data_IF_928153909721
#
_entry.id   IF_928153909721
#
_cell.length_a   1.000
_cell.length_b   1.000
_cell.length_c   1.000
_cell.angle_alpha   90.00
_cell.angle_beta   90.00
_cell.angle_gamma   90.00
#
_symmetry.space_group_name_H-M   'P 1'
#
loop_
_entity.id
_entity.type
_entity.pdbx_description
1 polymer ?
#
# COMPACT_ATOMS: atom_id res chain seq x y z
N UNK A 1 -21.28 9.12 -20.54
CA UNK A 1 -20.67 10.51 -21.09
C UNK A 1 -20.23 11.90 -20.19
N UNK A 2 -20.57 11.97 -18.82
CA UNK A 2 -19.79 12.43 -17.92
C UNK A 2 -18.34 12.32 -17.61
N UNK A 3 -18.25 11.29 -17.83
CA UNK A 3 -16.87 10.37 -17.48
C UNK A 3 -16.18 11.35 -18.50
N UNK A 4 -16.47 10.72 -19.90
CA UNK A 4 -15.05 10.96 -20.87
C UNK A 4 -14.70 12.70 -21.11
N UNK A 5 -15.89 13.41 -20.13
CA UNK A 5 -15.58 14.92 -20.48
C UNK A 5 -14.42 15.25 -19.14
N UNK A 6 -14.66 14.45 -18.34
CA UNK A 6 -13.82 14.84 -16.73
C UNK A 6 -12.14 14.43 -17.64
N UNK A 7 -12.09 13.33 -18.06
CA UNK A 7 -10.89 12.30 -18.86
C UNK A 7 -10.22 13.65 -20.09
N UNK A 8 -11.52 14.82 -20.80
CA UNK A 8 -10.54 15.62 -21.58
C UNK A 8 -10.15 16.81 -20.40
N UNK A 9 -10.90 17.07 -18.99
CA UNK A 9 -9.99 18.28 -18.30
C UNK A 9 -9.36 17.76 -17.26
N UNK A 10 -8.96 16.23 -17.18
CA UNK A 10 -7.10 16.09 -17.08
C UNK A 10 -6.59 16.13 -18.28
N UNK A 11 -6.60 15.39 -19.17
CA UNK A 11 -5.94 15.48 -20.47
C UNK A 11 -5.88 17.16 -20.80
N UNK A 12 -6.82 18.26 -20.83
CA UNK A 12 -6.31 19.48 -20.20
C UNK A 12 -5.80 19.88 -19.48
N UNK A 13 -5.70 19.36 -18.29
CA UNK A 13 -4.30 19.50 -17.67
C UNK A 13 -3.04 19.45 -17.56
N UNK A 14 -3.30 18.03 -19.02
CA UNK A 14 -1.71 17.82 -19.58
C UNK A 14 -1.41 18.63 -20.57
N UNK A 15 -1.82 20.08 -20.42
CA UNK A 15 -1.28 21.08 -21.66
C UNK A 15 -1.08 22.01 -20.64
N UNK A 16 -1.48 21.91 -19.72
CA UNK A 16 -1.28 23.46 -18.73
C UNK A 16 -0.66 22.82 -17.42
N UNK A 17 -0.42 21.60 -17.33
CA UNK A 17 0.25 20.94 -16.23
C UNK A 17 1.46 20.48 -16.00
N UNK A 18 1.95 19.88 -17.19
CA UNK A 18 3.11 19.72 -16.94
C UNK A 18 4.83 21.02 -16.36
N UNK A 19 4.41 22.58 -16.72
CA UNK A 19 4.98 23.21 -15.98
C UNK A 19 4.49 23.91 -14.33
N UNK A 20 2.59 23.13 -13.98
CA UNK A 20 2.49 23.69 -12.87
C UNK A 20 2.64 22.62 -11.74
N UNK A 21 2.50 21.52 -12.31
CA UNK A 21 3.12 19.88 -11.80
C UNK A 21 4.35 19.95 -10.91
N UNK A 22 5.16 20.16 -12.38
CA UNK A 22 6.40 20.19 -12.40
C UNK A 22 7.25 21.30 -11.04
N UNK A 23 6.50 22.14 -10.69
CA UNK A 23 6.70 23.52 -10.35
C UNK A 23 6.58 22.58 -8.55
N UNK A 24 5.35 21.75 -8.01
CA UNK A 24 5.50 21.01 -6.56
C UNK A 24 6.42 20.35 -6.57
N UNK A 25 7.70 19.27 -7.44
CA UNK A 25 8.40 18.62 -7.42
C UNK A 25 9.24 19.78 -7.23
N UNK A 26 9.65 20.84 -7.13
CA UNK A 26 11.32 21.98 -7.40
C UNK A 26 11.16 22.93 -6.33
N UNK A 27 10.27 23.32 -6.07
CA UNK A 27 10.35 24.07 -4.80
C UNK A 27 10.98 23.84 -3.18
N UNK A 28 12.42 23.83 -3.54
CA UNK A 28 13.21 23.73 -2.41
C UNK A 28 12.77 24.51 -1.45
N UNK A 29 12.84 23.71 -0.02
CA UNK A 29 13.27 24.29 1.00
C UNK A 29 13.95 25.60 1.55
N UNK A 30 12.60 26.39 2.18
CA UNK A 30 13.28 27.51 2.14
C UNK A 30 13.96 27.67 3.77
N UNK A 31 15.11 27.53 4.17
CA UNK A 31 15.42 27.23 5.68
C UNK A 31 14.86 28.80 6.13
N UNK A 32 13.92 28.48 7.31
CA UNK A 32 13.82 29.72 8.33
C UNK A 32 13.71 29.22 10.14
N UNK A 33 14.20 29.42 10.38
CA UNK A 33 14.49 29.42 11.86
C UNK A 33 13.19 29.74 12.43
N UNK A 34 12.72 29.22 13.99
CA UNK A 34 11.93 30.02 14.81
C UNK A 34 10.59 30.56 14.49
N UNK A 35 9.67 30.09 14.87
CA UNK A 35 9.58 29.55 16.87
C UNK A 35 8.50 28.53 17.02
N UNK A 36 9.00 27.70 17.55
CA UNK A 36 7.78 26.45 18.42
C UNK A 36 6.74 27.36 19.67
N UNK A 37 5.77 27.14 19.23
CA UNK A 37 4.65 27.60 19.91
C UNK A 37 4.26 26.03 20.31
N UNK A 38 4.25 25.72 22.09
CA UNK A 38 3.56 25.11 22.49
C UNK A 38 2.68 24.79 23.39
N UNK A 39 1.33 24.92 22.34
CA UNK A 39 -0.18 24.95 23.48
C UNK A 39 -1.13 23.60 22.71
N UNK A 40 -0.67 22.94 23.27
CA UNK A 40 -2.43 21.44 23.22
C UNK A 40 -1.89 21.22 24.67
N UNK A 41 -1.63 21.70 25.90
CA UNK A 41 -2.04 21.81 27.22
C UNK A 41 -3.14 22.94 27.83
N UNK A 42 -4.11 22.64 28.09
CA UNK A 42 -5.50 23.12 28.42
C UNK A 42 -4.71 23.48 29.48
N UNK A 43 -4.69 24.85 30.11
CA UNK A 43 -5.21 25.84 31.13
C UNK A 43 -5.61 27.11 30.76
N UNK A 44 -6.95 27.25 31.53
CA UNK A 44 -7.47 28.57 31.74
C UNK A 44 -6.77 29.48 32.43
N UNK A 45 -6.72 30.91 31.84
CA UNK A 45 -6.67 31.79 32.90
C UNK A 45 -7.44 33.28 32.07
N UNK A 46 -8.22 34.30 32.55
CA UNK A 46 -8.54 35.17 31.97
C UNK A 46 -7.65 36.18 31.61
N UNK A 47 -8.04 36.62 30.34
CA UNK A 47 -7.91 38.13 30.18
C UNK A 47 -8.38 38.22 28.36
N UNK A 48 -9.52 38.79 27.76
CA UNK A 48 -9.76 39.09 26.77
C UNK A 48 -9.41 39.84 26.11
N UNK A 49 -8.55 39.55 24.65
CA UNK A 49 -7.95 41.00 23.64
C UNK A 49 -7.82 40.04 22.50
N UNK A 50 -8.35 40.05 21.14
CA UNK A 50 -8.24 39.71 19.69
C UNK A 50 -7.08 39.63 19.99
N UNK A 51 -6.33 39.11 18.25
CA UNK A 51 -4.89 39.04 17.97
C UNK A 51 -5.32 38.05 16.83
N UNK A 52 -5.80 38.31 15.54
CA UNK A 52 -5.55 38.20 14.36
C UNK A 52 -4.27 37.67 13.86
N UNK A 53 -3.34 36.34 13.48
CA UNK A 53 -2.45 36.18 13.28
C UNK A 53 -2.38 35.61 11.59
N UNK A 54 -1.43 35.33 10.76
CA UNK A 54 -1.54 34.87 9.57
C UNK A 54 -2.10 32.55 9.68
N UNK A 55 -2.46 32.23 9.36
CA UNK A 55 -2.78 30.78 8.97
C UNK A 55 -2.27 30.82 7.40
N UNK A 56 -1.06 30.18 6.99
CA UNK A 56 -0.93 30.02 5.61
C UNK A 56 -0.41 29.09 5.90
N UNK A 57 -1.48 27.93 5.16
CA UNK A 57 -1.27 26.60 4.19
C UNK A 57 -0.95 26.97 3.38
N UNK A 58 0.44 26.61 2.27
CA UNK A 58 0.57 26.67 1.30
C UNK A 58 -0.14 26.02 0.44
N UNK A 59 -1.28 26.60 -0.24
CA UNK A 59 -2.44 25.86 -1.13
C UNK A 59 -1.62 25.91 -2.30
N UNK A 60 -1.60 25.04 -3.29
CA UNK A 60 -1.23 26.00 -4.69
C UNK A 60 -2.81 25.92 -5.36
N UNK A 61 -3.36 26.91 -5.88
CA UNK A 61 -4.48 27.43 -7.30
C UNK A 61 -4.14 27.77 -7.92
N UNK A 62 -4.48 27.48 -9.07
CA UNK A 62 -4.50 27.63 -10.44
C UNK A 62 -5.86 29.25 -10.54
N UNK A 63 -5.51 29.99 -10.65
CA UNK A 63 -6.63 31.72 -10.75
C UNK A 63 -7.75 31.08 -11.88
N UNK A 64 -8.93 31.27 -11.10
CA UNK A 64 -10.12 30.90 -12.05
C UNK A 64 -10.01 31.74 -13.42
N UNK A 65 -9.77 31.13 -14.60
CA UNK A 65 -10.49 32.17 -16.15
C UNK A 65 -11.53 31.73 -15.84
N UNK A 66 -12.28 33.11 -16.32
CA UNK A 66 -14.00 33.09 -16.34
C UNK A 66 -14.71 32.01 -16.57
N UNK A 67 -15.36 31.22 -15.69
CA UNK A 67 -16.16 29.82 -16.41
C UNK A 67 -17.15 30.26 -17.45
N UNK A 68 -16.71 30.40 -18.81
CA UNK A 68 -17.13 30.84 -20.00
C UNK A 68 -18.19 29.36 -20.72
N UNK A 69 -19.24 29.60 -20.06
CA UNK A 69 -20.02 28.01 -20.91
C UNK A 69 -20.16 27.95 -21.97
N UNK A 70 -19.41 26.70 -22.83
CA UNK A 70 -18.88 26.42 -24.04
C UNK A 70 -20.09 25.70 -24.74
N UNK A 71 -20.63 26.68 -25.73
CA UNK A 71 -22.18 26.39 -26.94
C UNK A 71 -22.55 24.95 -27.03
N UNK A 72 -21.45 23.74 -26.41
CA UNK A 72 -21.91 22.14 -26.96
C UNK A 72 -21.56 21.62 -25.64
N UNK A 73 -22.33 21.97 -24.65
CA UNK A 73 -22.89 21.35 -23.99
C UNK A 73 -21.66 20.41 -23.18
N UNK A 74 -20.47 21.07 -23.07
CA UNK A 74 -19.14 20.73 -22.11
C UNK A 74 -18.69 21.35 -21.21
N UNK A 75 -18.83 20.24 -20.35
CA UNK A 75 -18.34 20.86 -18.87
C UNK A 75 -17.07 21.78 -19.22
N UNK A 76 -16.60 23.33 -18.72
CA UNK A 76 -15.30 23.40 -18.43
C UNK A 76 -14.66 23.71 -16.63
N UNK A 77 -13.27 23.54 -16.84
CA UNK A 77 -12.83 23.79 -15.23
C UNK A 77 -13.00 25.25 -14.70
N UNK A 78 -13.34 25.24 -14.00
CA UNK A 78 -13.32 26.56 -12.80
C UNK A 78 -12.40 26.93 -12.61
N UNK A 79 -10.78 25.73 -12.21
CA UNK A 79 -10.00 25.75 -11.31
C UNK A 79 -9.35 24.53 -10.48
N UNK A 80 -8.49 24.54 -9.88
CA UNK A 80 -8.45 23.19 -9.06
C UNK A 80 -7.50 23.70 -8.02
N UNK A 81 -7.27 22.86 -6.68
CA UNK A 81 -6.50 23.17 -5.93
C UNK A 81 -6.12 21.80 -5.46
N UNK A 82 -4.59 21.44 -4.69
CA UNK A 82 -3.98 20.35 -4.54
C UNK A 82 -3.66 20.80 -2.97
N UNK A 83 -4.21 19.64 -2.13
CA UNK A 83 -4.47 19.32 -0.55
C UNK A 83 -3.49 18.61 -0.04
N UNK A 84 -2.81 19.34 0.72
CA UNK A 84 -1.65 17.70 1.49
C UNK A 84 -2.48 16.95 2.54
N UNK A 85 -2.57 15.46 2.37
CA UNK A 85 -3.58 14.64 3.29
C UNK A 85 -2.74 14.44 4.96
N UNK A 86 -3.71 15.30 5.93
CA UNK A 86 -2.82 16.18 7.08
C UNK A 86 -2.28 15.38 8.29
N UNK A 87 -2.13 13.58 7.71
CA UNK A 87 -1.37 12.38 8.84
C UNK A 87 -0.55 12.08 8.61
N UNK A 88 0.65 12.08 7.89
CA UNK A 88 2.08 11.07 7.59
C UNK A 88 1.36 10.97 5.86
N UNK A 89 2.70 11.42 5.15
CA UNK A 89 3.06 11.04 3.98
C UNK A 89 3.34 10.28 4.25
N UNK A 90 2.75 8.97 2.80
CA UNK A 90 3.25 7.39 2.80
C UNK A 90 5.08 7.17 3.11
N UNK A 91 5.33 5.91 3.04
CA UNK A 91 6.30 5.31 3.19
C UNK A 91 7.33 5.90 2.93
N UNK A 92 6.54 5.30 0.79
CA UNK A 92 7.25 5.59 -0.53
C UNK A 92 6.83 6.56 -1.50
N UNK A 93 5.44 7.08 -1.12
CA UNK A 93 5.27 8.48 -1.80
C UNK A 93 4.57 9.51 -0.89
N UNK A 94 4.09 10.72 -1.29
CA UNK A 94 3.52 12.04 -1.17
C UNK A 94 2.20 11.81 -1.43
N UNK A 95 1.20 12.24 -0.32
CA UNK A 95 -0.49 12.09 -0.95
C UNK A 95 -0.69 13.33 -0.78
N UNK A 96 -1.94 13.73 -2.13
CA UNK A 96 -2.63 15.03 -1.76
C UNK A 96 -3.99 14.16 -2.14
N UNK A 97 -4.81 15.51 -1.74
CA UNK A 97 -6.35 15.76 -2.60
C UNK A 97 -6.24 16.61 -3.34
N UNK A 98 -6.32 16.08 -5.12
CA UNK A 98 -6.77 17.21 -6.03
C UNK A 98 -7.93 17.72 -5.98
N UNK A 99 -8.44 18.46 -5.91
CA UNK A 99 -9.19 19.12 -5.79
C UNK A 99 -10.04 19.97 -7.00
N UNK A 100 -10.77 19.37 -7.98
CA UNK A 100 -11.17 19.83 -9.21
C UNK A 100 -12.82 20.91 -9.24
N UNK A 101 -12.76 22.09 -9.44
CA UNK A 101 -14.11 22.50 -9.74
C UNK A 101 -14.31 22.80 -11.12
N UNK A 102 -15.88 22.30 -11.47
CA UNK A 102 -16.30 21.95 -12.85
C UNK A 102 -17.37 22.89 -12.66
N UNK A 103 -17.82 23.36 -13.88
CA UNK A 103 -19.69 24.32 -14.02
C UNK A 103 -19.76 23.27 -14.73
N UNK A 104 -21.42 22.87 -14.48
CA UNK A 104 -22.25 22.10 -14.82
C UNK A 104 -23.08 23.11 -15.36
N UNK A 105 -23.40 24.36 -15.04
CA UNK A 105 -23.77 25.52 -16.05
C UNK A 105 -23.17 27.18 -15.32
N UNK A 106 -23.26 27.82 -15.74
CA UNK A 106 -22.95 29.42 -15.52
C UNK A 106 -23.13 30.30 -14.17
N UNK A 107 -23.91 29.00 -13.09
CA UNK A 107 -24.52 29.03 -11.96
C UNK A 107 -24.38 28.36 -11.00
N UNK A 108 -23.71 26.92 -11.58
CA UNK A 108 -23.80 26.19 -10.77
C UNK A 108 -22.28 25.14 -11.00
N UNK A 109 -21.65 25.01 -10.06
CA UNK A 109 -20.42 24.27 -10.03
C UNK A 109 -20.37 23.02 -8.89
N UNK A 110 -19.72 22.45 -9.34
CA UNK A 110 -19.18 21.04 -8.36
C UNK A 110 -17.96 20.56 -8.02
N UNK A 111 -17.61 20.32 -6.86
CA UNK A 111 -16.22 20.40 -6.69
C UNK A 111 -16.30 18.35 -7.00
N UNK A 112 -14.61 17.95 -7.62
CA UNK A 112 -14.58 16.67 -7.66
C UNK A 112 -13.07 16.55 -6.80
N UNK A 113 -13.14 15.25 -6.20
CA UNK A 113 -11.78 14.86 -5.54
C UNK A 113 -11.14 13.88 -6.06
N UNK A 114 -9.85 13.74 -6.11
CA UNK A 114 -9.16 12.81 -6.44
C UNK A 114 -7.87 12.73 -5.51
N UNK A 115 -7.47 11.49 -5.87
CA UNK A 115 -6.12 11.05 -4.61
C UNK A 115 -5.12 11.25 -5.85
N UNK A 116 -3.80 11.79 -5.15
CA UNK A 116 -2.86 11.93 -5.91
C UNK A 116 -1.44 11.66 -5.01
N UNK A 117 -0.95 11.07 -5.39
CA UNK A 117 0.13 10.05 -5.27
C UNK A 117 1.41 10.83 -6.41
N UNK A 118 2.59 11.36 -5.51
CA UNK A 118 4.31 11.35 -6.13
C UNK A 118 4.82 10.63 -5.26
N UNK A 119 6.21 10.54 -6.37
CA UNK A 119 7.61 10.02 -5.48
C UNK A 119 7.70 11.10 -4.41
N UNK A 120 8.37 10.85 -3.51
CA UNK A 120 9.22 11.11 -1.90
C UNK A 120 10.06 12.58 -2.93
N UNK A 121 10.51 13.82 -2.00
CA UNK A 121 11.13 14.45 -2.40
C UNK A 121 12.37 14.12 -2.56
N UNK A 122 13.26 14.47 -3.63
CA UNK A 122 15.05 14.37 -3.87
C UNK A 122 15.67 14.11 -3.03
N UNK A 123 15.74 14.60 -1.75
CA UNK A 123 16.63 15.04 -0.65
C UNK A 123 16.11 13.58 0.63
N UNK A 124 15.40 12.53 0.11
CA UNK A 124 14.46 11.67 1.09
C UNK A 124 15.88 10.50 0.47
N UNK A 125 16.20 9.25 1.56
CA UNK A 125 16.75 8.40 1.36
C UNK A 125 15.82 7.25 0.58
N UNK A 126 14.45 7.50 0.64
CA UNK A 126 13.19 6.58 0.21
C UNK A 126 13.30 6.44 -1.82
N UNK A 127 13.47 8.14 -2.06
CA UNK A 127 13.47 8.49 -3.25
C UNK A 127 14.35 8.13 -4.09
N UNK A 128 16.02 7.72 -3.53
CA UNK A 128 17.04 6.90 -4.66
C UNK A 128 16.21 5.35 -4.32
N UNK A 129 15.93 4.95 -3.55
CA UNK A 129 15.11 3.53 -3.59
C UNK A 129 14.14 3.30 -4.50
N UNK A 130 13.28 4.16 -4.97
CA UNK A 130 12.49 4.25 -5.67
C UNK A 130 13.30 4.21 -6.87
N UNK A 131 14.08 5.26 -7.20
CA UNK A 131 14.39 5.59 -9.03
C UNK A 131 15.42 3.95 -8.93
N UNK A 132 15.86 3.33 -7.82
CA UNK A 132 16.85 2.86 -7.96
C UNK A 132 16.12 1.27 -8.89
N UNK A 133 15.05 1.02 -7.91
CA UNK A 133 13.97 -0.45 -8.15
C UNK A 133 12.83 0.16 -8.78
N UNK A 134 12.61 1.04 -9.30
CA UNK A 134 11.31 1.51 -10.15
C UNK A 134 10.20 1.31 -9.59
N UNK A 135 9.88 1.20 -8.35
CA UNK A 135 9.06 0.41 -7.94
C UNK A 135 7.52 1.91 -8.43
N UNK A 136 7.99 3.08 -8.13
CA UNK A 136 6.49 4.03 -8.42
C UNK A 136 6.52 3.39 -9.91
N UNK A 137 7.34 3.72 -10.56
CA UNK A 137 7.36 3.50 -12.48
C UNK A 137 6.68 2.10 -12.64
N UNK A 138 6.78 1.48 -11.97
CA UNK A 138 5.57 0.19 -11.86
C UNK A 138 4.56 0.48 -11.36
N UNK A 139 4.27 1.11 -10.20
CA UNK A 139 2.69 1.38 -10.14
C UNK A 139 2.05 2.32 -11.21
N UNK A 140 3.01 3.10 -11.59
CA UNK A 140 2.20 4.20 -13.08
C UNK A 140 2.24 2.99 -14.29
N UNK A 141 2.75 2.36 -14.57
CA UNK A 141 2.60 1.13 -15.63
C UNK A 141 1.34 -0.02 -15.37
N UNK A 142 1.25 -0.48 -14.37
CA UNK A 142 0.16 -1.14 -13.45
C UNK A 142 -0.62 -0.51 -13.78
N UNK A 143 -1.25 0.79 -13.46
CA UNK A 143 -2.56 1.21 -13.94
C UNK A 143 -2.96 1.96 -14.93
N UNK A 144 -1.73 2.44 -15.75
CA UNK A 144 -1.77 2.67 -17.23
C UNK A 144 -1.75 1.75 -18.49
N UNK A 145 -0.92 0.78 -18.23
CA UNK A 145 -0.98 -0.47 -19.14
C UNK A 145 -1.59 -1.47 -18.51
N UNK A 146 -1.51 -2.27 -17.46
CA UNK A 146 -1.49 -3.81 -17.16
C UNK A 146 -2.98 -3.94 -16.80
N UNK A 147 -3.45 -3.09 -15.91
CA UNK A 147 -4.81 -3.17 -15.79
C UNK A 147 -5.83 -2.56 -16.91
N UNK A 148 -5.92 -1.65 -17.69
CA UNK A 148 -6.58 -1.28 -19.23
C UNK A 148 -6.55 -2.78 -19.69
N UNK A 149 -5.71 -3.40 -19.80
CA UNK A 149 -5.66 -4.82 -20.58
C UNK A 149 -6.20 -5.71 -20.06
N UNK A 150 -5.63 -6.01 -18.26
CA UNK A 150 -6.48 -7.52 -17.59
C UNK A 150 -7.24 -7.35 -17.12
N UNK A 151 -7.92 -5.94 -16.54
CA UNK A 151 -9.33 -5.80 -16.35
C UNK A 151 -10.14 -5.75 -16.97
N UNK A 152 -12.01 -6.14 -17.11
CA UNK A 152 -12.34 -5.56 -17.61
C UNK A 152 -13.76 -4.49 -16.90
N UNK A 153 -14.45 -3.89 -17.37
CA UNK A 153 -15.18 -2.73 -16.68
C UNK A 153 -16.35 -3.39 -15.49
N UNK A 154 -16.36 -4.69 -15.56
CA UNK A 154 -17.54 -5.30 -14.24
C UNK A 154 -15.94 -5.34 -13.25
N UNK A 155 -15.20 -5.14 -13.14
CA UNK A 155 -14.28 -5.13 -12.41
C UNK A 155 -14.34 -3.58 -11.43
N UNK A 156 -15.09 -3.17 -11.95
CA UNK A 156 -15.39 -1.89 -11.02
C UNK A 156 -15.33 -2.19 -9.20
N UNK A 157 -14.32 -1.37 -8.94
CA UNK A 157 -14.49 -1.39 -7.30
C UNK A 157 -13.80 -2.05 -6.76
N UNK A 158 -13.25 -2.76 -7.65
CA UNK A 158 -11.59 -3.55 -7.03
C UNK A 158 -10.68 -2.98 -6.51
N UNK A 159 -10.17 -2.13 -7.51
CA UNK A 159 -9.14 -1.15 -7.79
C UNK A 159 -9.82 0.53 -8.04
N UNK A 160 -9.00 1.69 -7.74
CA UNK A 160 -9.66 2.67 -7.98
C UNK A 160 -9.50 3.24 -9.29
N UNK A 161 -10.25 3.69 -10.08
CA UNK A 161 -10.18 4.40 -11.32
C UNK A 161 -8.46 5.28 -11.82
N UNK A 162 -7.91 4.82 -12.81
CA UNK A 162 -6.46 5.86 -12.59
C UNK A 162 -7.02 6.85 -13.82
N UNK A 163 -7.13 8.14 -13.40
CA UNK A 163 -7.11 9.53 -14.13
C UNK A 163 -5.72 9.92 -14.48
N UNK A 164 -4.92 9.71 -14.64
CA UNK A 164 -3.86 9.80 -15.12
C UNK A 164 -2.46 9.40 -14.08
N UNK A 165 -1.71 9.01 -15.08
CA UNK A 165 -0.26 8.77 -14.44
C UNK A 165 1.01 9.11 -15.16
N UNK A 166 1.58 9.42 -14.78
CA UNK A 166 3.32 10.29 -15.16
C UNK A 166 3.97 9.30 -14.68
N UNK A 167 5.30 8.57 -15.21
CA UNK A 167 6.35 8.29 -15.28
C UNK A 167 7.02 9.26 -13.77
N UNK A 168 7.38 8.75 -13.05
CA UNK A 168 8.31 9.67 -11.36
C UNK A 168 8.25 10.68 -11.66
N UNK A 169 6.46 10.89 -11.66
CA UNK A 169 5.37 12.11 -11.53
C UNK A 169 4.90 12.42 -10.66
N UNK A 170 3.65 11.44 -11.39
CA UNK A 170 2.43 11.62 -10.43
C UNK A 170 1.36 10.31 -10.89
N UNK A 171 0.46 10.24 -9.69
CA UNK A 171 -0.88 8.74 -10.45
C UNK A 171 -2.02 10.11 -9.83
N UNK A 172 -2.81 9.97 -10.26
CA UNK A 172 -4.34 10.90 -10.16
C UNK A 172 -5.16 9.68 -10.37
N UNK A 173 -5.64 8.95 -9.25
CA UNK A 173 -6.61 8.06 -8.51
C UNK A 173 -8.36 8.75 -8.44
N UNK A 174 -9.47 7.95 -8.75
CA UNK A 174 -10.94 7.90 -7.75
C UNK A 174 -10.12 8.17 -6.14
N UNK A 175 -10.76 8.84 -6.48
CA UNK A 175 -10.98 9.18 -4.38
C UNK A 175 -11.98 8.08 -4.18
N UNK A 176 -11.73 6.85 -3.77
CA UNK A 176 -12.30 6.05 -3.04
C UNK A 176 -13.59 6.32 -1.79
N UNK A 177 -12.82 7.51 -1.27
CA UNK A 177 -13.53 7.97 -0.02
C UNK A 177 -14.84 8.89 -0.08
N UNK A 178 -15.23 9.36 -1.51
CA UNK A 178 -16.12 9.61 -2.09
C UNK A 178 -17.55 8.12 -2.25
N UNK A 179 -17.01 6.81 -2.56
CA UNK A 179 -17.85 6.27 -2.61
C UNK A 179 -18.02 5.15 -1.48
N UNK A 180 -17.68 5.74 -0.44
CA UNK A 180 -17.64 5.36 1.22
C UNK A 180 -16.81 4.49 1.39
N UNK A 181 -15.91 4.19 0.98
CA UNK A 181 -14.54 3.24 1.17
C UNK A 181 -13.72 4.27 2.45
N UNK A 182 -13.56 3.38 3.45
CA UNK A 182 -12.22 3.86 4.48
C UNK A 182 -11.71 2.84 4.82
N UNK A 183 -10.01 3.47 4.96
CA UNK A 183 -8.95 2.58 5.65
C UNK A 183 -9.33 2.47 7.11
N UNK A 184 -8.54 1.02 7.48
CA UNK A 184 -8.70 0.67 8.88
C UNK A 184 -7.55 1.08 9.60
N UNK A 185 -7.81 0.89 11.12
CA UNK A 185 -6.42 1.16 11.77
C UNK A 185 -5.25 0.39 11.67
N UNK A 186 -4.76 0.77 11.28
CA UNK A 186 -3.20 -0.15 11.49
C UNK A 186 -3.24 -1.23 12.49
N UNK A 187 -3.36 -0.52 13.89
CA UNK A 187 -2.98 -1.37 15.19
C UNK A 187 -4.16 -2.48 15.28
N UNK A 188 -5.24 -1.81 14.72
CA UNK A 188 -6.30 -3.53 14.78
C UNK A 188 -6.55 -4.21 14.00
N UNK A 189 -5.80 -5.61 14.46
CA UNK A 189 -6.38 -6.96 13.36
C UNK A 189 -7.79 -6.98 12.86
N UNK A 190 -7.49 -7.63 11.61
CA UNK A 190 -8.60 -7.76 11.22
C UNK A 190 -9.15 -8.95 11.52
N UNK A 191 -10.83 -8.92 11.61
CA UNK A 191 -11.82 -10.11 11.97
C UNK A 191 -12.27 -11.01 10.81
N UNK A 192 -13.04 -12.03 11.14
CA UNK A 192 -13.15 -12.80 10.26
C UNK A 192 -14.07 -12.74 9.04
N UNK A 193 -14.77 -11.62 9.25
CA UNK A 193 -15.67 -10.81 8.29
C UNK A 193 -14.84 -9.84 7.40
N UNK A 194 -13.53 -9.14 7.62
CA UNK A 194 -12.55 -8.37 7.20
C UNK A 194 -11.77 -9.41 5.96
N UNK A 195 -10.98 -10.20 6.51
CA UNK A 195 -10.64 -11.43 6.08
C UNK A 195 -11.29 -12.24 4.90
N UNK A 196 -12.50 -12.35 5.42
CA UNK A 196 -13.77 -13.08 4.17
C UNK A 196 -13.86 -12.26 3.27
N UNK A 197 -14.06 -10.67 2.79
CA UNK A 197 -14.31 -9.44 2.53
C UNK A 197 -12.84 -9.94 1.00
N UNK A 198 -12.22 -9.71 1.86
CA UNK A 198 -10.32 -9.29 1.33
C UNK A 198 -10.23 -10.82 0.48
N UNK A 199 -10.69 -12.16 0.95
CA UNK A 199 -10.53 -13.42 0.35
C UNK A 199 -10.90 -12.98 -1.18
N UNK A 200 -12.20 -13.01 -1.16
CA UNK A 200 -13.61 -12.83 -2.54
C UNK A 200 -12.79 -11.63 -3.51
N UNK A 201 -12.28 -10.23 -2.87
CA UNK A 201 -12.12 -9.32 -3.99
C UNK A 201 -10.53 -9.77 -4.41
N UNK A 202 -9.77 -10.52 -3.50
CA UNK A 202 -8.37 -10.90 -3.86
C UNK A 202 -8.84 -12.08 -5.20
N UNK A 203 -9.38 -13.07 -4.40
CA UNK A 203 -9.51 -13.81 -5.18
C UNK A 203 -10.03 -13.46 -7.00
N UNK A 204 -10.70 -12.52 -7.03
CA UNK A 204 -11.30 -11.91 -8.27
C UNK A 204 -10.27 -10.90 -8.83
N UNK A 205 -9.62 -10.42 -8.34
CA UNK A 205 -8.13 -9.75 -9.18
C UNK A 205 -7.19 -11.44 -9.60
N UNK A 206 -6.99 -12.16 -8.86
CA UNK A 206 -6.04 -12.92 -9.08
C UNK A 206 -6.50 -13.69 -10.40
N UNK A 207 -8.14 -14.24 -10.29
CA UNK A 207 -8.56 -14.41 -11.68
C UNK A 207 -8.36 -14.10 -12.53
N UNK A 208 -8.24 -12.26 -12.93
CA UNK A 208 -8.29 -11.79 -13.83
C UNK A 208 -6.98 -11.96 -14.38
N UNK A 209 -5.77 -12.31 -13.48
CA UNK A 209 -4.39 -13.06 -14.34
C UNK A 209 -4.75 -13.83 -15.29
N UNK A 210 -5.13 -14.93 -14.57
CA UNK A 210 -5.40 -16.67 -15.40
C UNK A 210 -6.39 -16.08 -16.56
N UNK A 211 -7.32 -15.58 -16.30
CA UNK A 211 -8.41 -15.13 -17.63
C UNK A 211 -7.59 -14.77 -18.73
N UNK A 212 -6.68 -13.64 -18.47
CA UNK A 212 -5.65 -13.11 -19.59
C UNK A 212 -5.20 -13.50 -20.00
N UNK A 213 -4.03 -14.56 -19.06
CA UNK A 213 -3.28 -15.52 -19.93
C UNK A 213 -3.90 -16.82 -20.56
N UNK A 214 -5.04 -17.11 -19.83
CA UNK A 214 -5.98 -18.46 -21.06
C UNK A 214 -6.74 -17.59 -21.93
N UNK A 215 -6.61 -16.17 -22.32
CA UNK A 215 -6.97 -15.83 -23.42
C UNK A 215 -6.53 -15.40 -24.64
N UNK A 216 -5.06 -15.06 -23.84
CA UNK A 216 -4.25 -14.43 -24.70
C UNK A 216 -3.18 -15.53 -25.05
N UNK A 217 -2.81 -16.86 -24.37
CA UNK A 217 -1.90 -17.66 -24.69
C UNK A 217 -0.29 -16.95 -24.25
N UNK A 218 -0.41 -16.26 -23.72
CA UNK A 218 1.01 -15.18 -23.00
C UNK A 218 0.45 -15.12 -21.86
N UNK A 219 1.80 -15.70 -20.99
CA UNK A 219 2.09 -14.88 -19.64
C UNK A 219 1.87 -13.47 -19.39
N UNK A 220 1.31 -13.08 -18.12
CA UNK A 220 1.63 -11.62 -17.95
C UNK A 220 2.90 -11.35 -17.74
N UNK A 221 3.39 -12.26 -17.24
CA UNK A 221 5.39 -12.38 -17.02
C UNK A 221 5.90 -12.05 -17.93
N UNK A 222 6.11 -12.25 -19.20
CA UNK A 222 6.24 -12.42 -20.53
C UNK A 222 5.61 -11.27 -21.51
N UNK A 223 4.91 -10.51 -21.40
CA UNK A 223 4.05 -9.65 -21.79
C UNK A 223 4.45 -8.37 -20.96
N UNK A 224 4.56 -7.92 -20.05
CA UNK A 224 4.69 -6.87 -19.21
C UNK A 224 5.57 -7.37 -17.73
N UNK A 225 6.80 -7.66 -18.29
CA UNK A 225 8.26 -8.26 -17.61
C UNK A 225 8.64 -7.33 -16.34
N UNK A 226 8.81 -5.72 -16.93
CA UNK A 226 9.37 -4.85 -15.87
C UNK A 226 8.33 -4.52 -14.74
N UNK A 227 6.84 -5.01 -14.88
CA UNK A 227 5.95 -4.61 -14.00
C UNK A 227 6.00 -6.21 -12.91
N UNK A 228 6.54 -6.87 -13.09
CA UNK A 228 6.59 -8.14 -12.61
C UNK A 228 7.35 -8.82 -11.92
N UNK A 229 8.04 -8.16 -11.46
CA UNK A 229 9.55 -8.27 -10.90
C UNK A 229 9.54 -8.18 -8.99
N UNK A 230 10.11 -8.68 -8.40
CA UNK A 230 9.76 -8.29 -7.13
C UNK A 230 11.23 -6.94 -6.74
N UNK A 231 10.55 -6.29 -6.49
CA UNK A 231 11.01 -4.72 -6.04
C UNK A 231 11.50 -4.13 -4.56
N UNK A 232 11.01 -5.12 -3.71
CA UNK A 232 11.32 -4.93 -2.13
C UNK A 232 12.29 -5.54 -1.96
N UNK A 233 12.65 -6.96 -2.15
CA UNK A 233 13.64 -7.60 -1.75
C UNK A 233 14.50 -7.99 -3.42
N UNK A 234 15.14 -6.93 -3.54
CA UNK A 234 15.93 -7.59 -5.43
C UNK A 234 16.66 -8.48 -5.27
N UNK A 235 17.01 -9.46 -6.08
CA UNK A 235 18.19 -10.52 -5.89
C UNK A 235 19.63 -9.40 -6.14
N UNK A 236 19.91 -7.94 -5.81
CA UNK A 236 20.91 -7.32 -6.20
C UNK A 236 21.50 -7.29 -5.01
N UNK A 237 22.69 -6.96 -5.01
CA UNK A 237 24.11 -6.49 -3.66
C UNK A 237 24.10 -5.06 -3.70
N UNK A 238 24.02 -4.43 -2.98
CA UNK A 238 23.60 -2.53 -2.46
C UNK A 238 22.59 -2.16 -1.23
N UNK A 239 22.07 -0.92 -1.22
CA UNK A 239 20.52 -0.85 -0.53
C UNK A 239 20.13 -2.05 -0.13
N UNK A 240 19.35 -2.42 -1.37
CA UNK A 240 18.56 -3.62 -1.49
C UNK A 240 19.12 -4.84 -0.05
N UNK A 241 20.41 -5.18 -0.07
CA UNK A 241 20.57 -6.15 0.64
C UNK A 241 21.13 -5.72 2.03
N UNK A 242 21.63 -4.37 2.05
CA UNK A 242 21.84 -3.86 3.12
C UNK A 242 20.49 -3.50 3.90
N UNK A 243 19.20 -2.69 3.60
CA UNK A 243 18.01 -2.37 3.85
C UNK A 243 17.27 -4.61 4.70
N UNK A 244 17.85 -5.64 3.76
CA UNK A 244 17.19 -6.96 4.50
C UNK A 244 18.21 -7.11 5.28
N UNK A 245 18.94 -7.30 5.75
CA UNK A 245 20.37 -7.66 6.41
C UNK A 245 19.76 -6.47 7.79
N UNK A 246 19.80 -5.48 7.41
CA UNK A 246 19.18 -4.99 8.69
C UNK A 246 17.75 -5.12 9.32
N UNK A 247 16.53 -5.58 8.48
CA UNK A 247 15.76 -6.45 8.78
C UNK A 247 15.72 -7.59 9.68
N UNK A 248 16.40 -7.85 9.25
CA UNK A 248 17.00 -9.21 9.80
C UNK A 248 17.70 -9.44 11.24
N UNK A 249 18.44 -8.05 11.41
CA UNK A 249 19.46 -8.04 12.74
C UNK A 249 18.69 -7.36 13.45
N UNK A 250 17.51 -6.57 13.34
CA UNK A 250 15.94 -5.86 13.86
C UNK A 250 15.57 -6.98 14.84
N UNK A 251 14.90 -8.00 13.76
CA UNK A 251 14.02 -9.40 14.07
C UNK A 251 14.84 -9.84 14.93
N UNK A 252 16.47 -10.78 14.46
CA UNK A 252 17.12 -11.25 15.50
C UNK A 252 17.37 -10.51 16.98
N UNK A 253 17.31 -9.52 16.87
CA UNK A 253 17.79 -8.74 18.24
C UNK A 253 16.17 -8.63 19.35
N UNK A 254 15.04 -8.24 18.61
CA UNK A 254 13.75 -8.97 19.17
C UNK A 254 13.73 -10.05 19.50
N UNK A 255 14.09 -10.77 19.53
CA UNK A 255 14.35 -11.88 20.20
C UNK A 255 14.23 -11.78 21.71
N UNK A 256 15.61 -11.27 22.21
CA UNK A 256 15.99 -10.78 23.02
C UNK A 256 15.15 -10.81 24.43
N UNK A 257 13.86 -10.04 24.28
CA UNK A 257 12.68 -9.48 24.03
C UNK A 257 11.39 -9.98 24.46
N UNK A 258 11.06 -10.99 23.66
CA UNK A 258 10.29 -12.21 23.95
C UNK A 258 10.34 -12.66 25.34
N UNK A 259 8.59 -12.65 25.82
CA UNK A 259 8.34 -13.42 27.05
C UNK A 259 8.57 -14.71 26.78
N UNK A 260 8.70 -15.50 27.93
CA UNK A 260 8.47 -17.14 27.39
C UNK A 260 8.68 -18.15 26.70
N UNK A 261 10.21 -17.62 26.04
CA UNK A 261 11.15 -18.39 25.68
C UNK A 261 12.63 -18.75 27.19
N UNK A 262 12.26 -19.87 27.27
CA UNK A 262 12.55 -20.10 28.83
C UNK A 262 14.12 -21.05 28.30
N UNK A 263 14.70 -21.09 26.86
CA UNK A 263 15.83 -22.02 27.21
C UNK A 263 16.52 -22.07 25.92
N UNK A 264 15.95 -21.78 24.53
CA UNK A 264 16.73 -21.50 23.22
C UNK A 264 16.47 -20.33 22.27
N UNK A 265 16.91 -19.07 23.15
CA UNK A 265 17.26 -17.79 22.31
C UNK A 265 18.02 -17.97 20.55
N UNK A 266 19.14 -18.56 21.35
CA UNK A 266 20.34 -18.40 20.13
C UNK A 266 19.77 -19.85 18.69
N UNK A 267 19.18 -20.67 19.27
CA UNK A 267 18.80 -21.59 18.18
C UNK A 267 17.51 -20.74 17.69
N UNK A 268 16.87 -20.42 18.28
CA UNK A 268 15.87 -19.65 17.45
C UNK A 268 16.13 -18.67 16.45
N UNK A 269 17.08 -17.48 17.24
CA UNK A 269 18.13 -16.50 16.36
C UNK A 269 18.50 -17.23 15.23
N UNK A 270 19.28 -18.39 15.21
CA UNK A 270 19.92 -19.04 13.70
C UNK A 270 18.89 -19.57 12.95
N UNK A 271 17.99 -20.06 12.83
CA UNK A 271 16.79 -20.83 12.06
C UNK A 271 16.61 -19.14 11.41
N UNK A 272 16.16 -18.43 12.02
CA UNK A 272 15.74 -17.08 11.31
C UNK A 272 16.78 -16.79 10.39
N UNK A 273 17.72 -16.49 11.01
CA UNK A 273 19.06 -16.44 9.91
C UNK A 273 19.05 -17.53 8.76
N UNK A 274 18.82 -18.52 8.80
CA UNK A 274 18.91 -19.77 7.88
C UNK A 274 17.38 -19.22 7.16
N UNK A 275 16.20 -19.40 7.75
CA UNK A 275 15.15 -19.14 7.13
C UNK A 275 15.32 -17.73 5.50
N UNK A 276 16.09 -16.52 6.42
CA UNK A 276 16.14 -15.44 5.60
C UNK A 276 17.31 -15.46 4.47
N UNK A 277 18.19 -16.54 4.27
CA UNK A 277 19.74 -16.84 3.67
C UNK A 277 19.34 -16.63 2.11
N UNK A 278 18.30 -17.25 1.71
CA UNK A 278 17.52 -17.66 0.67
C UNK A 278 15.90 -16.95 0.08
N UNK A 279 15.46 -15.53 1.08
CA UNK A 279 14.00 -15.29 0.97
C UNK A 279 14.33 -14.58 -0.41
N UNK A 280 15.37 -13.64 -0.62
CA UNK A 280 14.98 -13.13 -2.18
C UNK A 280 14.58 -14.10 -3.14
N UNK A 281 15.22 -15.06 -3.10
CA UNK A 281 15.07 -16.17 -3.78
C UNK A 281 13.53 -16.94 -3.77
N UNK A 282 13.18 -17.14 -2.31
CA UNK A 282 11.81 -17.50 -2.57
C UNK A 282 10.52 -16.42 -3.00
N UNK A 283 11.02 -14.97 -3.19
CA UNK A 283 10.14 -14.28 -3.69
C UNK A 283 10.08 -13.85 -5.24
N UNK A 284 10.75 -14.99 -5.52
CA UNK A 284 11.11 -15.27 -7.47
C UNK A 284 9.58 -16.03 -7.98
N UNK A 285 9.37 -15.88 -9.31
CA UNK A 285 8.31 -16.59 -9.57
C UNK A 285 7.99 -18.07 -9.41
N UNK A 286 7.42 -18.49 -9.14
CA UNK A 286 7.61 -20.39 -8.83
C UNK A 286 7.48 -21.12 -10.17
N UNK A 287 8.42 -21.93 -10.28
CA UNK A 287 8.63 -22.80 -11.76
C UNK A 287 7.66 -24.29 -11.08
N UNK A 288 6.87 -24.35 -9.59
CA UNK A 288 6.35 -25.49 -9.62
C UNK A 288 4.48 -25.14 -9.72
N UNK A 289 4.44 -23.79 -8.99
CA UNK A 289 3.16 -23.35 -8.68
C UNK A 289 2.39 -22.63 -9.85
N UNK A 290 1.35 -22.26 -9.98
CA UNK A 290 0.78 -21.39 -10.80
C UNK A 290 1.28 -19.83 -10.42
N UNK A 291 1.37 -19.23 -10.96
CA UNK A 291 1.48 -17.55 -10.41
C UNK A 291 0.64 -16.52 -11.70
N UNK A 292 0.30 -15.89 -10.19
CA UNK A 292 -0.40 -14.67 -11.14
C UNK A 292 -0.04 -13.10 -10.72
N UNK A 293 -0.49 -11.80 -11.05
CA UNK A 293 -0.02 -10.87 -10.38
C UNK A 293 -0.39 -10.63 -9.36
N UNK A 294 0.31 -10.69 -8.17
CA UNK A 294 0.05 -10.49 -7.23
C UNK A 294 0.47 -9.17 -6.49
N UNK A 295 -0.52 -8.44 -5.79
CA UNK A 295 -0.18 -7.22 -4.95
C UNK A 295 1.07 -7.09 -4.58
N UNK A 296 1.19 -8.32 -3.77
CA UNK A 296 2.85 -8.32 -2.77
C UNK A 296 2.55 -7.54 -1.22
N UNK A 297 1.82 -6.52 -1.56
CA UNK A 297 2.09 -5.72 -0.09
C UNK A 297 0.61 -5.34 0.44
N UNK A 298 0.06 -6.65 0.89
CA UNK A 298 -1.78 -6.47 1.06
C UNK A 298 -1.45 -6.41 2.92
N UNK A 299 -1.21 -5.00 3.48
CA UNK A 299 -1.33 -4.67 4.81
C UNK A 299 -2.60 -3.67 4.76
N UNK A 300 -3.38 -3.20 5.94
CA UNK A 300 -4.65 -2.84 6.51
C UNK A 300 -4.60 -1.43 5.96
N UNK A 301 -3.47 -0.14 5.74
CA UNK A 301 -3.00 0.52 4.74
C UNK A 301 -3.71 1.07 3.54
N UNK A 302 -3.28 -0.43 2.86
CA UNK A 302 -3.32 -0.88 1.26
C UNK A 302 -4.77 -1.57 0.90
N UNK A 303 -5.74 -1.30 1.70
CA UNK A 303 -6.92 -1.80 1.63
C UNK A 303 -7.97 -0.87 2.02
N UNK A 304 -8.97 -0.54 1.30
CA UNK A 304 -9.85 0.09 1.61
C UNK A 304 -11.10 -0.66 2.01
N UNK A 305 -11.91 -0.70 2.74
CA UNK A 305 -13.20 -1.45 2.80
C UNK A 305 -14.13 -0.09 3.33
N UNK A 306 -15.79 -0.96 2.57
CA UNK A 306 -17.37 -0.23 2.54
C UNK A 306 -18.05 -1.34 3.55
N UNK A 307 -18.68 -0.13 4.53
CA UNK A 307 -19.58 -1.23 5.37
C UNK A 307 -20.84 -0.40 5.09
N UNK A 308 -21.50 -1.63 5.21
CA UNK A 308 -23.22 -1.63 5.42
C UNK A 308 -23.86 -0.80 6.84
N UNK A 309 -25.01 -0.63 7.07
CA UNK A 309 -25.76 0.27 8.10
C UNK A 309 -25.40 -0.55 9.48
N UNK A 310 -24.81 -2.07 9.25
CA UNK A 310 -24.59 -2.73 10.84
C UNK A 310 -23.28 -2.51 11.10
N UNK A 311 -22.46 -1.85 10.07
CA UNK A 311 -21.00 -1.64 10.04
C UNK A 311 -20.15 -2.83 9.81
N UNK A 312 -20.99 -4.13 8.79
CA UNK A 312 -19.98 -5.10 8.22
C UNK A 312 -19.41 -4.96 7.18
N UNK A 313 -18.31 -5.25 6.89
CA UNK A 313 -17.02 -5.10 5.70
C UNK A 313 -17.74 -5.40 4.34
N UNK A 314 -18.76 -4.92 3.45
CA UNK A 314 -19.16 -5.47 2.02
C UNK A 314 -18.14 -5.66 1.55
N UNK A 315 -17.26 -4.67 0.82
CA UNK A 315 -16.64 -5.18 -0.18
C UNK A 315 -15.14 -4.13 0.01
N UNK A 316 -14.19 -4.54 -0.86
CA UNK A 316 -13.02 -3.66 -0.26
C UNK A 316 -12.31 -3.50 -1.42
N UNK A 317 -11.57 -2.17 -1.50
CA UNK A 317 -10.82 -2.17 -2.47
C UNK A 317 -9.26 -1.79 -2.25
N UNK A 318 -8.34 -2.13 -3.35
CA UNK A 318 -7.51 -2.70 -3.21
C UNK A 318 -6.16 -0.96 -3.55
N UNK A 319 -5.39 -0.62 -2.88
CA UNK A 319 -4.42 0.43 -3.62
C UNK A 319 -2.89 0.19 -3.21
N UNK A 320 -1.97 0.86 -3.77
CA UNK A 320 -0.65 0.77 -3.74
C UNK A 320 -0.02 -0.50 -3.97
N UNK A 321 0.22 0.03 -5.42
CA UNK A 321 0.45 -1.49 -5.63
C UNK A 321 1.90 -1.79 -6.88
N UNK A 322 3.05 -0.86 -5.75
CA UNK A 322 4.04 -0.62 -5.97
C UNK A 322 5.06 -1.63 -5.96
N UNK A 323 4.36 -3.01 -4.92
CA UNK A 323 5.14 -3.76 -4.76
C UNK A 323 4.72 -5.31 -5.77
N UNK A 324 3.93 -5.00 -6.33
CA UNK A 324 3.15 -5.91 -7.19
C UNK A 324 4.46 -6.75 -8.08
N UNK A 325 4.18 -7.52 -7.82
CA UNK A 325 4.75 -8.77 -8.75
C UNK A 325 4.33 -10.55 -9.24
N UNK A 326 4.79 -10.99 -10.23
CA UNK A 326 4.17 -12.19 -10.61
C UNK A 326 4.57 -13.39 -9.88
N UNK A 327 3.85 -13.91 -8.45
CA UNK A 327 4.08 -15.14 -7.83
C UNK A 327 2.78 -15.61 -7.48
N UNK A 328 3.14 -16.92 -6.52
CA UNK A 328 1.95 -17.60 -6.23
C UNK A 328 1.12 -17.14 -5.91
N UNK A 329 -0.79 -17.17 -5.93
CA UNK A 329 -1.27 -16.02 -5.14
C UNK A 329 -1.25 -17.17 -3.85
N UNK A 330 -1.22 -17.67 -3.42
CA UNK A 330 -0.77 -18.36 -2.18
C UNK A 330 -0.34 -17.05 -1.24
N UNK A 331 1.22 -16.44 -1.74
CA UNK A 331 1.98 -15.40 -1.55
C UNK A 331 1.20 -14.35 -0.71
N UNK A 332 0.10 -13.55 -1.48
CA UNK A 332 -0.95 -12.61 -1.04
C UNK A 332 -1.75 -13.03 -0.08
N UNK A 333 -2.56 -14.10 0.13
CA UNK A 333 -3.19 -15.16 0.84
C UNK A 333 -2.54 -15.32 2.41
N UNK A 334 -1.15 -15.66 2.24
CA UNK A 334 -0.35 -15.88 3.62
C UNK A 334 0.12 -14.21 4.19
N UNK A 335 0.27 -13.82 3.45
CA UNK A 335 1.40 -12.58 3.79
C UNK A 335 0.04 -11.39 4.30
N UNK A 336 -0.92 -11.61 3.69
CA UNK A 336 -1.77 -10.08 4.41
C UNK A 336 -2.90 -11.03 5.98
N UNK A 337 -2.77 -12.10 5.83
CA UNK A 337 -3.27 -12.71 7.31
C UNK A 337 -2.09 -12.57 8.18
N UNK A 338 -0.73 -12.78 7.93
CA UNK A 338 0.32 -12.71 8.77
C UNK A 338 0.15 -11.02 8.87
N UNK A 339 -0.15 -10.09 8.16
CA UNK A 339 -0.03 -8.52 8.51
C UNK A 339 -1.00 -8.15 8.97
N UNK A 340 -2.04 -8.73 9.01
CA UNK A 340 -3.95 -7.95 9.41
C UNK A 340 -4.03 -8.88 10.52
N UNK A 341 -3.88 -9.95 10.82
CA UNK A 341 -4.53 -10.73 11.83
C UNK A 341 -3.31 -11.41 13.16
N UNK A 342 -4.43 -11.25 13.95
CA UNK A 342 -3.52 -12.28 14.81
C UNK A 342 -3.61 -13.60 14.36
N UNK A 343 -2.99 -14.34 15.57
CA UNK A 343 -2.70 -16.19 15.55
C UNK A 343 -3.89 -16.89 15.61
N UNK A 344 -4.59 -16.40 16.71
CA UNK A 344 -5.98 -17.12 17.13
C UNK A 344 -6.79 -17.25 16.29
N UNK A 345 -6.97 -15.70 15.18
CA UNK A 345 -7.84 -16.13 14.47
C UNK A 345 -7.14 -17.17 13.34
N UNK A 346 -6.06 -17.08 12.66
CA UNK A 346 -5.34 -17.71 12.06
C UNK A 346 -5.41 -19.10 12.32
N UNK A 347 -5.03 -19.53 13.41
CA UNK A 347 -5.69 -20.92 14.16
C UNK A 347 -7.19 -21.37 13.93
N UNK A 348 -8.13 -20.42 14.12
CA UNK A 348 -9.54 -20.94 14.15
C UNK A 348 -10.04 -20.67 12.68
N UNK A 349 -9.40 -19.79 11.78
CA UNK A 349 -10.31 -19.25 10.60
C UNK A 349 -9.43 -19.54 9.46
N UNK A 350 -8.51 -20.33 9.29
CA UNK A 350 -7.34 -20.27 8.06
C UNK A 350 -7.99 -21.18 7.02
N UNK A 351 -8.39 -22.15 7.23
CA UNK A 351 -8.79 -23.50 6.07
C UNK A 351 -10.50 -22.86 5.63
N UNK A 352 -11.11 -22.36 6.61
CA UNK A 352 -12.42 -21.73 6.07
C UNK A 352 -12.07 -20.39 4.75
N UNK A 353 -11.06 -19.57 5.51
CA UNK A 353 -10.69 -18.60 4.42
C UNK A 353 -9.83 -18.77 3.19
N UNK A 354 -8.87 -19.99 2.98
CA UNK A 354 -8.76 -20.44 2.15
C UNK A 354 -9.94 -21.12 1.09
N UNK A 355 -10.50 -21.77 1.78
CA UNK A 355 -12.09 -22.43 0.84
C UNK A 355 -12.32 -21.28 0.44
N UNK A 356 -12.85 -20.03 1.32
CA UNK A 356 -13.76 -18.55 0.41
C UNK A 356 -12.56 -17.94 -0.57
N UNK A 357 -11.57 -17.99 -0.82
CA UNK A 357 -10.48 -17.42 -1.62
C UNK A 357 -10.81 -18.15 -3.38
N UNK A 358 -10.74 -19.86 -3.06
CA UNK A 358 -10.73 -20.57 -4.07
C UNK A 358 -11.98 -20.57 -4.50
N UNK A 359 -13.03 -20.79 -3.74
CA UNK A 359 -14.46 -20.97 -4.33
C UNK A 359 -14.45 -19.99 -4.73
N UNK A 360 -14.76 -18.47 -4.44
CA UNK A 360 -14.60 -17.34 -4.69
C UNK A 360 -14.25 -17.47 -6.62
N UNK A 361 -12.71 -17.97 -6.63
CA UNK A 361 -12.19 -17.61 -7.99
C UNK A 361 -12.66 -18.72 -8.65
N UNK A 362 -13.53 -20.01 -8.08
CA UNK A 362 -14.11 -20.95 -9.11
C UNK A 362 -15.02 -20.38 -9.59
N UNK A 363 -15.86 -19.62 -8.81
CA UNK A 363 -17.07 -18.37 -9.55
C UNK A 363 -16.67 -17.75 -10.51
N UNK A 364 -15.58 -16.98 -10.37
CA UNK A 364 -15.10 -15.75 -11.32
C UNK A 364 -14.63 -16.51 -12.39
N UNK A 365 -13.91 -17.80 -12.21
CA UNK A 365 -13.38 -18.59 -13.93
C UNK A 365 -14.67 -18.94 -14.31
N UNK A 366 -15.64 -19.81 -13.73
CA UNK A 366 -16.45 -20.21 -14.40
C UNK A 366 -17.80 -19.03 -15.00
N UNK A 367 -17.72 -17.55 -14.49
CA UNK A 367 -18.35 -16.94 -15.57
C UNK A 367 -17.61 -16.30 -16.88
N UNK A 368 -16.40 -16.33 -16.78
CA UNK A 368 -15.02 -16.31 -17.94
C UNK A 368 -14.95 -17.64 -18.83
N UNK A 369 -16.50 -18.24 -18.94
CA UNK A 369 -16.15 -20.10 -19.19
C UNK A 369 -15.33 -20.76 -19.37
N UNK A 370 -14.58 -20.60 -18.38
CA UNK A 370 -13.06 -21.34 -18.03
C UNK A 370 -13.27 -22.69 -16.67
N UNK A 371 -12.93 -23.77 -16.79
CA UNK A 371 -12.82 -24.73 -15.84
C UNK A 371 -11.47 -24.37 -14.91
N UNK A 372 -11.28 -24.04 -13.97
CA UNK A 372 -10.60 -24.10 -12.68
C UNK A 372 -9.96 -25.05 -12.62
N UNK A 373 -10.17 -26.27 -12.62
CA UNK A 373 -9.52 -27.84 -12.18
C UNK A 373 -9.00 -28.13 -13.39
N UNK A 374 -8.88 -27.26 -14.44
CA UNK A 374 -7.79 -27.59 -15.61
C UNK A 374 -6.39 -26.47 -15.81
N UNK A 375 -6.79 -25.17 -14.52
CA UNK A 375 -5.80 -24.20 -14.55
C UNK A 375 -5.58 -24.31 -13.34
N UNK A 376 -6.18 -24.26 -11.98
CA UNK A 376 -5.93 -23.87 -10.73
C UNK A 376 -6.13 -24.52 -9.39
N UNK A 377 -6.50 -26.24 -9.57
CA UNK A 377 -6.92 -26.76 -8.81
C UNK A 377 -6.92 -26.77 -7.25
N UNK A 378 -7.72 -27.24 -6.46
CA UNK A 378 -7.68 -27.04 -4.88
C UNK A 378 -6.41 -27.77 -4.41
N UNK A 379 -6.34 -28.73 -5.02
CA UNK A 379 -5.09 -29.27 -4.19
C UNK A 379 -3.66 -28.73 -4.55
N UNK A 380 -3.61 -27.88 -6.01
CA UNK A 380 -2.07 -27.35 -6.18
C UNK A 380 -2.30 -26.01 -5.62
N UNK A 381 -3.51 -25.27 -5.17
CA UNK A 381 -3.55 -24.50 -4.03
C UNK A 381 -2.80 -24.57 -2.63
N UNK A 382 -3.83 -25.86 -2.32
CA UNK A 382 -3.35 -26.17 -0.46
C UNK A 382 -1.89 -26.64 -0.60
N UNK A 383 -1.24 -27.21 -1.64
CA UNK A 383 0.09 -27.36 -2.07
C UNK A 383 1.35 -26.17 -1.78
N UNK A 384 0.56 -25.23 -3.01
CA UNK A 384 1.54 -24.03 -2.71
C UNK A 384 1.22 -22.96 -1.54
N UNK A 385 0.29 -23.29 -0.42
CA UNK A 385 -0.11 -22.77 0.59
C UNK A 385 0.92 -23.34 1.65
N UNK A 386 1.00 -24.80 1.37
CA UNK A 386 2.34 -25.44 2.53
C UNK A 386 3.13 -25.11 2.29
N UNK A 387 3.99 -25.10 0.91
CA UNK A 387 5.25 -24.50 0.93
C UNK A 387 5.94 -23.15 1.33
N UNK A 388 4.47 -22.35 0.81
CA UNK A 388 5.17 -20.84 1.38
C UNK A 388 4.90 -20.45 2.46
N UNK A 389 4.56 -21.59 3.55
CA UNK A 389 3.75 -20.89 4.92
C UNK A 389 5.19 -20.54 5.44
N UNK A 390 6.22 -21.22 5.73
CA UNK A 390 6.77 -20.53 6.58
C UNK A 390 8.10 -19.13 6.02
N UNK A 391 8.16 -19.18 4.47
CA UNK A 391 8.39 -18.06 4.16
C UNK A 391 7.82 -16.94 4.69
N UNK A 392 6.40 -17.01 3.97
CA UNK A 392 5.54 -15.73 4.67
C UNK A 392 5.51 -15.32 5.76
N UNK A 393 5.14 -16.25 6.71
CA UNK A 393 5.64 -15.95 8.08
C UNK A 393 6.80 -15.55 8.75
N UNK A 394 7.96 -15.11 7.71
CA UNK A 394 9.43 -14.99 7.54
C UNK A 394 8.75 -13.17 7.01
N UNK A 395 8.57 -13.21 5.89
CA UNK A 395 8.16 -12.35 5.49
C UNK A 395 7.08 -10.90 6.59
N UNK A 396 6.55 -11.76 7.33
CA UNK A 396 5.54 -11.32 8.10
C UNK A 396 6.34 -10.29 9.29
N UNK A 397 7.18 -11.19 9.58
CA UNK A 397 8.08 -10.82 10.98
C UNK A 397 8.85 -9.61 10.35
N UNK A 398 9.71 -9.74 9.24
CA UNK A 398 10.47 -9.26 8.49
C UNK A 398 9.83 -7.31 8.42
N UNK A 399 8.53 -7.46 8.13
CA UNK A 399 7.90 -6.08 7.42
C UNK A 399 6.81 -5.34 8.56
N UNK A 400 5.84 -6.46 9.62
CA UNK A 400 5.50 -5.82 10.24
C UNK A 400 5.98 -4.49 11.26
N UNK A 401 7.00 -4.64 11.74
CA UNK A 401 7.66 -3.48 12.24
C UNK A 401 8.05 -2.53 12.17
N UNK A 402 7.63 -2.04 10.72
CA UNK A 402 8.06 -1.31 10.28
C UNK A 402 6.47 -0.51 9.84
N UNK A 403 5.56 -1.41 9.86
CA UNK A 403 4.25 -1.48 9.07
C UNK A 403 3.69 -0.77 10.22
N UNK A 404 3.40 -1.04 11.45
CA UNK A 404 2.70 -0.72 12.64
C UNK A 404 3.65 0.30 13.24
N UNK A 405 4.64 1.44 12.54
CA UNK A 405 5.11 2.28 13.65
C UNK A 405 3.89 3.60 14.34
N UNK A 406 4.19 3.45 15.64
CA UNK A 406 3.84 4.54 16.04
C UNK A 406 3.80 6.14 15.27
N UNK A 407 2.52 6.79 15.54
CA UNK A 407 2.95 8.07 15.18
C UNK A 407 3.90 8.99 15.59
N UNK A 408 4.40 9.29 16.50
CA UNK A 408 5.61 9.56 17.12
C UNK A 408 7.07 9.19 16.80
N UNK A 409 7.16 7.40 16.25
CA UNK A 409 8.28 7.35 15.55
C UNK A 409 7.70 7.43 14.45
N UNK A 410 7.00 7.81 13.35
CA UNK A 410 6.80 8.00 12.46
C UNK A 410 7.76 9.57 12.17
N UNK A 411 7.37 10.58 13.36
CA UNK A 411 7.63 11.91 13.17
C UNK A 411 8.83 12.02 13.67
N UNK A 412 9.66 11.32 14.52
CA UNK A 412 11.09 11.30 14.52
C UNK A 412 11.88 11.19 13.06
N UNK A 413 11.57 9.40 12.62
CA UNK A 413 12.21 9.37 12.07
C UNK A 413 12.30 9.87 10.42
N UNK A 414 10.96 9.85 10.38
CA UNK A 414 10.44 10.18 8.59
C UNK A 414 9.89 11.90 8.27
N UNK A 415 10.24 12.47 9.38
CA UNK A 415 10.01 13.79 9.39
C UNK A 415 11.03 14.64 9.98
N UNK A 416 11.21 14.38 11.39
CA UNK A 416 12.26 15.31 11.92
C UNK A 416 13.86 15.14 11.92
N UNK A 417 14.61 13.80 11.42
CA UNK A 417 15.19 13.59 11.75
C UNK A 417 15.62 12.33 10.45
N UNK A 418 15.71 12.19 9.66
CA UNK A 418 15.77 11.69 8.32
C UNK A 418 17.31 10.91 7.97
N UNK A 419 18.55 11.66 8.56
CA UNK A 419 19.51 11.03 8.93
C UNK A 419 19.23 9.67 9.79
N UNK A 420 18.95 9.68 10.33
CA UNK A 420 18.85 8.47 11.68
C UNK A 420 17.73 7.59 10.72
N UNK A 421 16.89 8.03 9.85
CA UNK A 421 16.00 7.09 9.02
C UNK A 421 16.88 6.01 7.80
N UNK A 422 17.77 7.07 7.34
CA UNK A 422 19.33 6.03 6.94
C UNK A 422 20.01 4.95 7.46
N UNK A 423 20.26 5.60 8.69
CA UNK A 423 21.08 4.00 9.37
C UNK A 423 20.14 2.93 9.98
N UNK A 424 18.33 3.56 10.16
CA UNK A 424 17.54 2.45 10.52
C UNK A 424 17.24 1.34 9.62
N UNK A 425 16.96 2.19 8.29
CA UNK A 425 16.65 1.25 7.13
C UNK A 425 18.06 0.52 6.44
N UNK A 426 18.97 1.00 6.21
CA UNK A 426 20.31 -0.02 5.94
C UNK A 426 21.66 -0.27 6.49
N UNK A 427 21.32 0.25 8.12
CA UNK A 427 22.45 -0.57 8.98
C UNK A 427 21.84 -0.96 9.94
N UNK A 428 21.28 -0.48 10.73
CA UNK A 428 20.76 -1.38 11.86
C UNK A 428 19.40 -1.01 12.57
N UNK A 429 18.72 -1.35 11.95
CA UNK A 429 16.49 -1.19 12.65
C UNK A 429 16.64 -1.39 14.42
N UNK A 430 17.55 -2.21 14.77
CA UNK A 430 17.63 -2.39 15.98
C UNK A 430 16.81 -1.22 17.36
N UNK A 431 17.34 -0.04 17.11
CA UNK A 431 17.33 1.11 17.99
C UNK A 431 15.64 1.53 17.88
N UNK A 432 15.33 1.53 16.84
CA UNK A 432 13.73 1.99 16.44
C UNK A 432 12.44 0.92 16.60
N UNK A 433 12.96 -0.70 16.59
CA UNK A 433 11.93 -1.42 16.32
C UNK A 433 11.85 -2.31 18.00
N UNK A 434 13.16 -2.62 18.76
CA UNK A 434 13.39 -2.37 20.37
C UNK A 434 12.47 -1.23 21.05
N UNK A 435 12.84 -0.01 20.56
CA UNK A 435 12.25 1.05 21.07
C UNK A 435 10.36 1.41 20.97
N UNK A 436 10.38 0.97 20.03
CA UNK A 436 8.90 0.80 19.64
C UNK A 436 8.39 -0.68 20.06
N UNK A 437 8.88 -1.54 20.50
CA UNK A 437 8.47 -2.85 21.31
C UNK A 437 8.14 -2.56 22.80
N UNK A 438 9.50 -1.12 23.57
CA UNK A 438 8.91 -0.89 24.94
C UNK A 438 8.16 0.03 25.15
N UNK A 439 8.19 0.92 24.03
CA UNK A 439 7.13 1.68 24.50
C UNK A 439 5.67 1.77 24.22
N UNK A 440 5.28 1.17 22.71
CA UNK A 440 3.74 0.94 22.55
C UNK A 440 3.28 -0.42 22.63
N UNK A 441 2.25 -0.56 23.35
CA UNK A 441 1.54 -2.13 23.49
C UNK A 441 0.81 -2.36 22.83
N UNK A 442 0.43 -2.04 22.13
CA UNK A 442 -0.18 -2.16 20.51
C UNK A 442 0.64 -3.09 19.87
N UNK A 443 2.07 -2.42 19.34
CA UNK A 443 3.04 -2.78 18.85
C UNK A 443 3.53 -4.09 19.55
N UNK A 444 3.92 -3.79 20.69
CA UNK A 444 4.64 -5.33 21.17
C UNK A 444 3.42 -6.66 21.47
N UNK A 445 2.43 -6.33 21.13
CA UNK A 445 1.44 -7.04 21.25
C UNK A 445 1.61 -8.06 20.11
N UNK A 446 1.67 -7.17 18.66
CA UNK A 446 1.89 -7.67 17.49
C UNK A 446 2.78 -8.21 17.14
N UNK A 447 3.53 -7.62 17.24
CA UNK A 447 5.32 -8.83 17.51
C UNK A 447 5.36 -9.78 18.43
N UNK A 448 5.32 -9.60 19.28
CA UNK A 448 4.79 -11.21 20.74
C UNK A 448 3.90 -12.02 19.71
N UNK A 449 2.73 -11.87 19.40
CA UNK A 449 2.07 -13.08 18.60
C UNK A 449 2.92 -13.42 17.59
N UNK A 450 3.68 -12.87 16.34
CA UNK A 450 4.02 -13.19 15.38
C UNK A 450 5.23 -13.89 15.52
N UNK A 451 6.39 -13.22 16.62
CA UNK A 451 7.27 -14.21 17.16
C UNK A 451 7.42 -15.26 17.65
N UNK A 452 6.39 -15.75 18.59
CA UNK A 452 5.64 -16.78 19.04
C UNK A 452 4.89 -17.74 17.99
N UNK A 453 4.78 -17.10 17.30
CA UNK A 453 3.83 -18.12 15.93
C UNK A 453 4.91 -18.68 15.68
N UNK A 454 5.62 -18.34 15.23
CA UNK A 454 7.59 -18.21 14.13
C UNK A 454 8.06 -19.52 15.31
N UNK A 455 7.88 -18.79 16.08
CA UNK A 455 9.01 -19.76 17.41
C UNK A 455 8.52 -21.33 17.58
N UNK A 456 6.70 -21.19 17.69
CA UNK A 456 6.28 -22.31 17.68
C UNK A 456 6.20 -23.11 16.49
N UNK A 457 6.36 -22.80 15.52
CA UNK A 457 6.13 -23.71 14.29
C UNK A 457 7.92 -24.05 13.77
N UNK A 458 8.78 -23.33 14.05
CA UNK A 458 9.75 -23.83 14.06
C UNK A 458 10.70 -24.70 15.18
N UNK A 459 10.27 -24.88 16.26
CA UNK A 459 11.21 -25.09 17.38
C UNK A 459 10.04 -26.80 17.80
N UNK A 460 8.39 -26.60 17.79
CA UNK A 460 7.41 -27.48 18.18
C UNK A 460 6.87 -28.21 16.95
#
# INVERSE_FOLDING_TARGET
>A
MLEWNILRLVKGIQNVGSSAISLISKDQYVPSAFFIDTSACGYHDARGRDAEGPSGRAVLRDNPQEATAGRDGRLLAGGYEIVPIDVVNGFLGQYYTLRATVARSPLETKSINFFTKTPPPVSSPQYDFIQEYGTFKKEVALYTTVFPEMLDGRDERCIPECCLGVENDVIVLEDMAHSGYTMTDKFMPFDYEHCATLMRTLAKFHAKSLIFEQQYKKTLHDKFTPCMQETLWPRTDGRARAMFDAAVKGIVSMVDLLPGLNSDHDGFKNKIKELCADHTDKLSPSAKHKNVLCHGDLWANNILFKYDDDGKPVECCLIDFQLARYNPPAHDVLCFLQFTTTRQLRKKHRNTLFRIYHDSMVAVMKEAGLSISDIFPWDEFDESIRDLHVMCMIHGVLNTPIMLLGPDAVSKYFCEKPELLESVLYVDRTPLICGQFKEAPEYRARMIDGLLELYDYLVN
#
